data_IF_950883482814
#
_entry.id   IF_950883482814
#
_cell.length_a   1.000
_cell.length_b   1.000
_cell.length_c   1.000
_cell.angle_alpha   90.00
_cell.angle_beta   90.00
_cell.angle_gamma   90.00
#
_symmetry.space_group_name_H-M   'P 1'
#
loop_
_entity.id
_entity.type
_entity.pdbx_description
1 polymer ?
#
# COMPACT_ATOMS: atom_id res chain seq x y z
N UNK A 1 11.34 18.76 13.75
CA UNK A 1 12.28 19.19 14.92
C UNK A 1 13.78 18.14 13.85
N UNK A 2 14.92 18.97 14.04
CA UNK A 2 15.72 18.00 13.63
C UNK A 2 16.03 16.76 13.98
N UNK A 3 15.42 15.93 15.06
CA UNK A 3 16.09 14.92 16.00
C UNK A 3 15.10 13.70 15.50
N UNK A 4 15.37 12.54 15.75
CA UNK A 4 15.06 11.08 15.91
C UNK A 4 13.06 11.18 16.67
N UNK A 5 12.40 10.68 16.11
CA UNK A 5 11.20 10.04 16.97
C UNK A 5 11.41 10.13 17.98
N UNK A 6 12.08 9.17 18.41
CA UNK A 6 12.80 8.85 20.81
C UNK A 6 12.80 9.78 20.93
N UNK A 7 13.98 10.80 20.03
CA UNK A 7 14.55 11.97 21.13
C UNK A 7 13.60 12.99 21.01
N UNK A 8 13.10 13.10 20.18
CA UNK A 8 11.77 14.45 19.75
C UNK A 8 11.04 14.06 21.19
N UNK A 9 10.45 13.10 21.55
CA UNK A 9 9.61 12.60 22.55
C UNK A 9 10.50 12.72 23.77
N UNK A 10 11.73 11.79 23.88
CA UNK A 10 12.30 12.97 25.44
C UNK A 10 12.65 14.08 25.27
N UNK A 11 12.38 14.65 24.82
CA UNK A 11 12.76 16.07 25.09
C UNK A 11 11.03 17.22 25.56
N UNK A 12 10.20 16.55 24.85
CA UNK A 12 8.98 17.03 25.28
C UNK A 12 8.18 16.37 26.73
N UNK A 13 8.58 15.23 27.26
CA UNK A 13 8.32 14.35 27.97
C UNK A 13 8.76 15.58 29.58
N UNK A 14 7.57 15.20 30.25
CA UNK A 14 8.03 16.24 31.84
C UNK A 14 8.94 14.94 32.36
N UNK A 15 8.80 15.58 33.62
CA UNK A 15 10.14 14.56 34.96
C UNK A 15 8.70 13.37 35.06
N UNK A 16 9.16 12.20 35.29
CA UNK A 16 7.96 11.11 35.55
C UNK A 16 7.50 10.63 34.43
N UNK A 17 7.27 10.92 33.44
CA UNK A 17 6.39 10.75 31.95
C UNK A 17 7.44 9.40 31.12
N UNK A 18 6.69 8.74 30.74
CA UNK A 18 7.67 7.60 30.22
C UNK A 18 7.18 7.63 28.48
N UNK A 19 6.82 8.72 27.60
CA UNK A 19 6.33 8.64 26.72
C UNK A 19 7.33 8.96 25.81
N UNK A 20 8.95 8.60 25.90
CA UNK A 20 10.03 8.10 24.90
C UNK A 20 9.72 6.49 24.88
N UNK A 21 9.24 5.64 25.44
CA UNK A 21 8.81 4.25 24.54
C UNK A 21 7.86 4.81 24.09
N UNK A 22 7.10 5.07 23.24
CA UNK A 22 5.89 5.66 22.20
C UNK A 22 7.02 5.53 20.99
N UNK A 23 7.92 6.59 21.23
CA UNK A 23 8.96 6.68 20.33
C UNK A 23 9.44 5.31 19.77
N UNK A 24 9.74 4.57 20.36
CA UNK A 24 10.46 3.16 20.43
C UNK A 24 9.32 1.96 19.56
N UNK A 25 7.91 2.21 19.84
CA UNK A 25 6.95 1.77 19.27
C UNK A 25 6.62 2.11 18.03
N UNK A 26 6.69 3.35 17.83
CA UNK A 26 6.41 3.85 16.36
C UNK A 26 7.59 3.20 16.03
N UNK A 27 8.78 3.10 16.23
CA UNK A 27 10.33 3.11 15.74
C UNK A 27 9.83 1.36 14.77
N UNK A 28 9.60 0.61 15.79
CA UNK A 28 9.28 -1.19 15.60
C UNK A 28 7.87 -1.00 14.44
N UNK A 29 7.49 -0.25 15.06
CA UNK A 29 6.21 -0.34 13.80
C UNK A 29 6.32 0.00 12.41
N UNK A 30 7.27 1.10 12.34
CA UNK A 30 7.72 1.56 10.82
C UNK A 30 8.62 0.31 10.26
N UNK A 31 9.58 -0.30 10.79
CA UNK A 31 10.25 -1.51 10.48
C UNK A 31 9.57 -2.56 9.86
N UNK A 32 8.78 -2.70 11.03
CA UNK A 32 7.21 -3.86 10.49
C UNK A 32 6.74 -3.64 9.16
N UNK A 33 6.27 -2.37 8.95
CA UNK A 33 5.52 -1.43 7.81
C UNK A 33 6.30 -1.58 6.97
N UNK A 34 7.12 -1.30 6.94
CA UNK A 34 8.31 -1.34 5.56
C UNK A 34 8.81 -2.30 4.54
N UNK A 35 8.92 -3.81 6.16
CA UNK A 35 9.38 -5.36 5.51
C UNK A 35 7.64 -5.56 4.93
N UNK A 36 6.79 -4.96 5.23
CA UNK A 36 5.59 -5.53 4.50
C UNK A 36 5.71 -5.02 3.41
N UNK A 37 5.48 -3.19 2.97
CA UNK A 37 5.38 -3.18 1.85
C UNK A 37 6.80 -2.96 0.70
N UNK A 38 7.74 -3.31 1.39
CA UNK A 38 9.07 -4.10 0.15
C UNK A 38 8.66 -5.20 -0.50
N UNK A 39 8.19 -5.96 0.12
CA UNK A 39 7.29 -7.58 -0.10
C UNK A 39 6.29 -7.56 -1.22
N UNK A 40 5.15 -6.45 -0.69
CA UNK A 40 4.23 -6.05 -1.86
C UNK A 40 4.77 -5.33 -2.78
N UNK A 41 5.60 -4.69 -2.87
CA UNK A 41 5.93 -3.84 -3.84
C UNK A 41 6.89 -4.86 -5.10
N UNK A 42 7.75 -5.95 -4.36
CA UNK A 42 8.39 -7.39 -5.01
C UNK A 42 7.23 -7.76 -5.56
N UNK A 43 6.25 -8.08 -5.27
CA UNK A 43 4.58 -8.53 -6.17
C UNK A 43 4.09 -7.92 -6.82
N UNK A 44 4.26 -6.56 -6.57
CA UNK A 44 3.54 -5.52 -8.33
C UNK A 44 4.19 -5.11 -8.93
N UNK A 45 6.18 -5.20 -8.64
CA UNK A 45 7.10 -5.23 -9.82
C UNK A 45 7.03 -6.91 -10.77
N UNK A 46 7.00 -8.12 -10.01
CA UNK A 46 6.51 -9.24 -10.36
C UNK A 46 6.36 -9.53 -11.80
N UNK A 47 4.32 -8.80 -11.44
CA UNK A 47 3.44 -9.01 -11.75
C UNK A 47 3.15 -7.72 -13.27
N UNK A 48 3.53 -6.50 -12.70
CA UNK A 48 3.94 -5.65 -13.76
C UNK A 48 5.14 -6.29 -15.31
N UNK A 49 5.58 -6.74 -14.73
CA UNK A 49 7.07 -7.84 -15.71
C UNK A 49 6.19 -8.57 -16.56
N UNK A 50 5.38 -9.51 -15.63
CA UNK A 50 4.57 -10.57 -16.29
C UNK A 50 3.38 -9.96 -17.28
N UNK A 51 2.64 -9.01 -17.05
CA UNK A 51 1.99 -8.35 -17.92
C UNK A 51 3.16 -8.08 -19.30
N UNK A 52 4.21 -7.34 -19.07
CA UNK A 52 4.80 -6.75 -20.15
C UNK A 52 5.43 -7.73 -20.95
N UNK A 53 5.33 -8.71 -20.70
CA UNK A 53 5.83 -10.37 -21.96
C UNK A 53 4.28 -10.15 -21.92
N UNK A 54 3.32 -10.93 -21.62
CA UNK A 54 2.20 -11.04 -22.09
C UNK A 54 1.36 -12.57 -21.66
N UNK A 55 2.27 -13.08 -20.50
CA UNK A 55 2.18 -13.79 -19.85
C UNK A 55 0.46 -14.50 -19.03
N UNK A 56 -0.10 -13.13 -19.40
CA UNK A 56 -1.56 -13.03 -18.72
C UNK A 56 -2.51 -13.20 -19.85
N UNK A 57 -2.16 -13.02 -20.87
CA UNK A 57 -3.09 -12.98 -22.23
C UNK A 57 -4.04 -14.23 -22.57
N UNK A 58 -4.72 -14.37 -22.09
CA UNK A 58 -6.10 -15.39 -22.83
C UNK A 58 -6.30 -15.91 -21.28
N UNK A 59 -5.86 -16.03 -20.40
CA UNK A 59 -5.97 -16.74 -19.31
C UNK A 59 -6.97 -16.10 -18.66
N UNK A 60 -8.17 -16.76 -17.61
CA UNK A 60 -9.22 -16.98 -16.87
C UNK A 60 -8.52 -16.65 -15.46
N UNK A 61 -9.89 -16.08 -14.91
CA UNK A 61 -9.61 -15.22 -13.26
C UNK A 61 -8.56 -16.40 -12.61
N UNK A 62 -9.39 -17.44 -12.48
CA UNK A 62 -8.72 -18.97 -11.67
C UNK A 62 -7.03 -18.90 -11.91
N UNK A 63 -6.81 -18.97 -13.37
CA UNK A 63 -5.93 -19.16 -13.50
C UNK A 63 -4.42 -18.04 -13.28
N UNK A 64 -5.28 -16.92 -13.05
CA UNK A 64 -4.56 -15.60 -12.76
C UNK A 64 -4.16 -15.90 -11.21
N UNK A 65 -5.17 -16.24 -10.59
CA UNK A 65 -5.00 -16.76 -8.99
C UNK A 65 -3.93 -18.00 -9.31
N UNK A 66 -4.25 -18.78 -9.76
CA UNK A 66 -2.84 -20.18 -9.51
C UNK A 66 -1.50 -19.54 -10.01
N UNK A 67 -1.37 -18.64 -10.85
CA UNK A 67 0.06 -18.07 -10.95
C UNK A 67 0.10 -17.14 -9.85
N UNK A 68 -0.16 -16.17 -9.27
CA UNK A 68 -0.16 -15.99 -7.83
C UNK A 68 0.55 -16.80 -6.97
N UNK A 69 -0.70 -17.70 -7.07
CA UNK A 69 0.01 -18.85 -5.57
C UNK A 69 1.56 -20.11 -5.54
N UNK A 70 1.71 -19.79 -7.70
CA UNK A 70 3.48 -20.39 -8.06
C UNK A 70 4.07 -19.70 -7.87
N UNK A 71 3.65 -18.07 -7.85
CA UNK A 71 5.10 -16.77 -7.22
C UNK A 71 5.25 -16.77 -5.95
N UNK A 72 4.20 -16.87 -4.96
CA UNK A 72 4.45 -17.01 -3.54
C UNK A 72 5.28 -18.70 -3.38
N UNK A 73 5.09 -19.27 -3.88
CA UNK A 73 5.77 -20.82 -3.80
C UNK A 73 7.39 -21.30 -3.64
N UNK A 74 7.67 -19.18 -4.54
CA UNK A 74 9.02 -19.24 -5.65
C UNK A 74 10.13 -18.19 -4.52
N UNK A 75 10.28 -19.32 -3.65
CA UNK A 75 11.22 -17.85 -2.82
C UNK A 75 12.27 -17.20 -3.16
N UNK A 76 13.07 -18.01 -4.84
CA UNK A 76 14.04 -17.17 -5.38
C UNK A 76 13.39 -15.80 -6.15
N UNK A 77 12.55 -16.18 -6.62
CA UNK A 77 11.58 -14.82 -7.81
C UNK A 77 11.38 -13.94 -6.59
N UNK A 78 10.83 -14.03 -4.88
CA UNK A 78 9.86 -13.09 -4.11
C UNK A 78 11.39 -12.45 -3.65
N UNK A 79 12.57 -12.78 -3.54
CA UNK A 79 13.91 -12.73 -3.02
C UNK A 79 14.45 -11.50 -4.18
N UNK A 80 14.48 -11.95 -5.15
CA UNK A 80 15.10 -11.15 -6.47
C UNK A 80 14.25 -9.88 -6.35
N UNK A 81 12.87 -10.27 -6.40
CA UNK A 81 11.85 -8.97 -7.20
C UNK A 81 12.29 -7.79 -5.49
N UNK A 82 11.83 -8.36 -4.21
CA UNK A 82 12.43 -7.70 -3.57
C UNK A 82 14.24 -6.61 -3.01
N UNK A 83 14.38 -7.63 -3.52
CA UNK A 83 16.07 -7.44 -3.40
C UNK A 83 16.51 -5.51 -4.11
N UNK A 84 15.25 -6.32 -5.61
CA UNK A 84 15.66 -5.25 -6.85
C UNK A 84 14.38 -4.02 -6.56
N UNK A 85 13.76 -3.83 -5.48
CA UNK A 85 12.67 -2.75 -5.36
C UNK A 85 14.17 -1.97 -3.86
N UNK A 86 14.28 -2.62 -3.21
CA UNK A 86 15.19 -2.71 -2.09
C UNK A 86 16.55 -1.44 -3.24
N UNK A 87 17.59 -2.35 -3.32
CA UNK A 87 18.46 -1.32 -4.05
C UNK A 87 17.85 -0.01 -5.01
N UNK A 88 16.63 -0.09 -5.85
CA UNK A 88 16.01 0.99 -6.14
C UNK A 88 15.56 2.17 -5.30
N UNK A 89 14.90 1.81 -4.68
CA UNK A 89 14.98 2.56 -2.88
C UNK A 89 16.08 3.08 -2.33
N UNK A 90 17.09 2.57 -2.33
CA UNK A 90 18.03 3.14 -1.60
C UNK A 90 18.99 3.92 -2.53
N UNK A 91 18.98 3.61 -4.07
CA UNK A 91 20.03 4.39 -5.14
C UNK A 91 18.79 6.28 -4.94
N UNK A 92 17.33 6.06 -4.86
CA UNK A 92 16.75 7.26 -5.23
C UNK A 92 16.76 8.01 -3.41
N UNK A 93 16.77 7.42 -2.46
CA UNK A 93 17.37 8.14 -1.08
C UNK A 93 18.75 8.76 -1.11
N UNK A 94 19.45 7.72 -2.17
CA UNK A 94 21.33 8.39 -2.28
C UNK A 94 21.46 9.63 -2.80
N UNK A 95 20.52 9.85 -3.79
CA UNK A 95 20.38 11.40 -4.19
C UNK A 95 20.07 12.37 -3.59
N UNK A 96 19.63 12.26 -2.08
CA UNK A 96 18.76 13.00 -1.22
C UNK A 96 17.26 13.35 -1.27
N UNK A 97 16.62 13.65 -0.17
CA UNK A 97 15.15 13.88 0.25
C UNK A 97 14.92 14.94 -1.00
N UNK A 98 15.26 16.23 -1.07
CA UNK A 98 14.97 17.02 -2.13
C UNK A 98 14.71 16.75 -3.21
N UNK A 99 15.75 16.30 -3.97
CA UNK A 99 16.44 16.30 -5.55
C UNK A 99 16.04 14.89 -6.02
N UNK A 100 16.02 13.98 -5.03
CA UNK A 100 15.48 12.45 -5.33
C UNK A 100 14.40 12.24 -4.75
N UNK A 101 14.06 11.35 -3.33
CA UNK A 101 12.29 10.94 -3.25
C UNK A 101 11.60 12.17 -3.27
N UNK A 102 11.83 12.93 -3.12
CA UNK A 102 10.36 14.40 -3.47
C UNK A 102 10.01 14.54 -4.96
N UNK A 103 11.49 14.46 -5.71
CA UNK A 103 10.74 14.67 -7.28
C UNK A 103 10.54 13.55 -8.20
N UNK A 104 10.79 11.76 -7.38
CA UNK A 104 10.16 11.02 -8.22
C UNK A 104 9.06 10.86 -7.53
N UNK A 105 8.50 10.79 -6.20
CA UNK A 105 7.26 10.88 -5.70
C UNK A 105 6.19 11.94 -6.60
N UNK A 106 6.86 12.93 -6.67
CA UNK A 106 5.79 14.19 -7.53
C UNK A 106 5.78 13.77 -9.28
N UNK A 107 6.85 13.12 -9.73
CA UNK A 107 6.00 12.74 -11.04
C UNK A 107 5.26 11.16 -10.97
N UNK A 108 6.05 10.44 -9.73
CA UNK A 108 5.07 9.21 -9.77
C UNK A 108 3.38 9.57 -9.71
N UNK A 109 2.98 10.86 -8.63
CA UNK A 109 1.64 10.98 -8.47
C UNK A 109 1.06 11.51 -9.13
N UNK A 110 1.73 12.24 -10.22
CA UNK A 110 1.22 12.80 -11.27
C UNK A 110 0.97 11.66 -12.19
N UNK A 111 1.73 11.05 -12.96
CA UNK A 111 1.57 9.81 -13.15
C UNK A 111 -0.25 8.88 -13.38
N UNK A 112 -0.16 8.40 -11.61
CA UNK A 112 -0.98 7.62 -10.66
C UNK A 112 -2.57 8.82 -10.96
N UNK A 113 -2.51 9.72 -11.11
CA UNK A 113 -3.70 10.53 -11.07
C UNK A 113 -4.47 10.46 -12.21
N UNK A 114 -2.79 10.60 -13.60
CA UNK A 114 -3.97 10.55 -14.99
C UNK A 114 -4.30 9.24 -15.20
N UNK A 115 -3.57 8.13 -14.71
CA UNK A 115 -3.83 6.88 -15.19
C UNK A 115 -5.29 6.91 -14.23
N UNK A 116 -5.13 7.05 -13.04
CA UNK A 116 -6.88 6.88 -12.34
C UNK A 116 -8.33 7.54 -13.04
N UNK A 117 -8.09 8.54 -13.51
CA UNK A 117 -8.70 9.18 -14.13
C UNK A 117 -8.97 8.88 -15.18
N UNK A 118 -8.21 8.15 -16.14
CA UNK A 118 -8.30 7.11 -17.24
C UNK A 118 -8.81 5.75 -17.32
N UNK A 119 -8.65 5.39 -16.25
CA UNK A 119 -9.70 4.01 -15.53
C UNK A 119 -10.62 4.51 -15.01
N UNK A 120 -11.18 5.25 -14.52
CA UNK A 120 -12.46 5.87 -13.93
C UNK A 120 -13.39 6.33 -15.11
N UNK A 121 -12.79 7.27 -15.79
CA UNK A 121 -13.46 7.27 -17.44
C UNK A 121 -13.66 5.65 -18.46
N UNK A 122 -12.56 5.02 -18.19
CA UNK A 122 -13.08 3.86 -19.29
C UNK A 122 -13.98 2.79 -18.18
N UNK A 123 -13.72 2.85 -16.67
CA UNK A 123 -14.90 2.17 -15.86
C UNK A 123 -16.39 2.32 -16.39
N UNK A 124 -16.55 3.43 -16.57
CA UNK A 124 -17.74 3.81 -17.07
C UNK A 124 -18.58 3.23 -18.23
N UNK A 125 -17.58 3.28 -19.34
CA UNK A 125 -18.08 2.02 -20.77
C UNK A 125 -18.21 1.06 -20.26
N UNK A 126 -17.94 0.20 -19.86
CA UNK A 126 -17.62 -1.11 -19.43
C UNK A 126 -19.45 -1.46 -19.17
N UNK A 127 -20.20 -3.20 -19.80
CA UNK A 127 -21.85 -3.85 -19.40
C UNK A 127 -21.20 -3.70 -17.50
N UNK A 128 -22.30 -3.15 -17.14
CA UNK A 128 -22.10 -3.33 -15.56
C UNK A 128 -21.75 -1.85 -14.67
N UNK A 129 -21.29 -0.74 -15.52
CA UNK A 129 -20.64 -0.12 -14.64
C UNK A 129 -22.29 0.65 -13.66
N UNK A 130 -23.34 0.82 -13.99
CA UNK A 130 -24.17 1.33 -13.21
C UNK A 130 -24.68 0.45 -12.14
N UNK A 131 -24.05 -0.96 -12.18
CA UNK A 131 -24.70 -1.87 -11.35
C UNK A 131 -23.21 -1.76 -10.29
N UNK A 132 -22.06 -1.67 -10.20
CA UNK A 132 -20.94 -1.11 -9.81
C UNK A 132 -20.95 -0.05 -9.37
N UNK A 133 -21.78 1.14 -9.40
CA UNK A 133 -22.19 2.06 -9.24
C UNK A 133 -23.27 2.23 -7.93
N UNK A 134 -23.88 1.83 -8.17
CA UNK A 134 -24.62 1.48 -6.96
C UNK A 134 -24.69 0.33 -5.88
N UNK A 135 -23.83 -0.13 -6.59
CA UNK A 135 -23.04 -1.24 -4.74
C UNK A 135 -22.46 -0.22 -4.19
N UNK A 136 -21.48 0.56 -4.82
CA UNK A 136 -20.27 1.26 -4.30
C UNK A 136 -20.92 2.45 -3.32
N UNK A 137 -22.01 3.01 -4.17
CA UNK A 137 -22.74 4.16 -3.45
C UNK A 137 -24.27 3.94 -2.78
N UNK A 138 -24.52 2.90 -2.79
CA UNK A 138 -26.19 2.48 -2.25
C UNK A 138 -25.73 1.49 -1.16
N UNK A 139 -25.84 2.11 0.91
CA UNK A 139 -25.35 0.60 1.05
C UNK A 139 -26.80 -0.08 1.49
N UNK A 140 -26.11 -1.70 1.20
CA UNK A 140 -26.73 -2.80 1.28
C UNK A 140 -27.12 -3.03 2.95
N UNK A 141 -28.43 -2.36 3.43
CA UNK A 141 -29.17 -2.87 4.59
C UNK A 141 -29.20 -4.49 5.31
N UNK A 142 -29.69 -5.05 4.41
CA UNK A 142 -29.58 -6.40 4.48
C UNK A 142 -27.57 -7.36 5.32
N UNK A 143 -27.09 -6.50 4.28
CA UNK A 143 -25.61 -7.18 4.64
C UNK A 143 -25.42 -6.79 6.15
N UNK A 144 -25.42 -5.32 6.20
CA UNK A 144 -25.27 -4.54 7.54
C UNK A 144 -25.81 -5.38 8.88
N UNK A 145 -26.94 -6.21 8.67
CA UNK A 145 -27.77 -7.12 9.57
C UNK A 145 -27.07 -8.29 9.84
N UNK A 146 -26.22 -8.99 8.30
CA UNK A 146 -25.98 -10.19 8.89
C UNK A 146 -24.38 -10.50 9.34
N UNK A 147 -23.79 -9.44 8.69
CA UNK A 147 -22.25 -9.05 9.45
C UNK A 147 -22.02 -7.95 10.62
N UNK A 148 -23.10 -7.55 10.77
CA UNK A 148 -22.77 -6.99 12.12
C UNK A 148 -22.40 -5.45 12.25
N UNK A 149 -23.07 -4.18 13.21
CA UNK A 149 -23.18 -3.18 12.88
C UNK A 149 -21.57 -2.53 13.37
N UNK A 150 -21.21 -3.59 14.68
CA UNK A 150 -19.82 -3.41 14.82
C UNK A 150 -18.76 -3.97 14.48
N UNK A 151 -18.85 -4.94 13.87
CA UNK A 151 -17.65 -5.53 12.48
C UNK A 151 -17.43 -4.47 11.39
N UNK A 152 -18.51 -3.92 10.97
CA UNK A 152 -18.80 -3.05 9.81
C UNK A 152 -18.02 -1.66 10.40
N UNK A 153 -17.91 -0.96 11.16
CA UNK A 153 -17.59 -0.08 11.96
C UNK A 153 -16.04 -0.73 12.33
N UNK A 154 -15.79 -1.50 13.12
CA UNK A 154 -14.26 -2.02 13.24
C UNK A 154 -13.61 -1.83 11.87
N UNK A 155 -14.25 -2.69 11.01
CA UNK A 155 -13.13 -2.94 9.38
C UNK A 155 -13.16 -1.63 8.73
N UNK A 156 -13.97 -0.40 8.95
CA UNK A 156 -14.23 0.92 8.16
C UNK A 156 -13.41 1.91 9.16
N UNK A 157 -12.79 1.73 10.40
CA UNK A 157 -11.88 2.36 11.16
C UNK A 157 -10.66 1.85 10.88
N UNK A 158 -10.52 0.68 10.98
CA UNK A 158 -9.16 0.08 10.94
C UNK A 158 -8.65 0.23 8.90
N UNK A 159 -9.39 0.53 8.19
CA UNK A 159 -9.63 1.10 6.90
C UNK A 159 -9.10 2.22 6.54
N UNK A 160 -9.86 3.25 7.43
CA UNK A 160 -9.31 4.53 7.42
C UNK A 160 -8.27 4.83 8.13
N UNK A 161 -7.70 4.47 9.75
CA UNK A 161 -6.49 4.35 10.34
C UNK A 161 -5.22 4.00 9.02
N UNK A 162 -5.35 3.17 8.47
CA UNK A 162 -4.67 2.56 7.79
C UNK A 162 -4.49 3.27 6.09
N UNK A 163 -5.48 3.84 6.02
CA UNK A 163 -5.46 4.49 4.28
C UNK A 163 -5.10 6.31 4.96
N UNK A 164 -4.93 6.44 6.54
CA UNK A 164 -4.69 8.10 6.46
C UNK A 164 -3.25 8.09 7.07
N UNK A 165 -2.56 7.06 7.02
CA UNK A 165 -1.44 6.54 7.49
C UNK A 165 -0.81 7.79 9.19
N UNK A 166 -1.99 7.56 10.08
CA UNK A 166 -1.99 7.99 11.45
C UNK A 166 -0.30 8.23 11.83
N UNK A 167 0.20 9.75 10.99
CA UNK A 167 1.25 10.36 12.14
C UNK A 167 2.44 9.44 12.25
N UNK A 168 3.27 8.88 11.63
CA UNK A 168 4.18 8.27 11.83
C UNK A 168 5.22 8.98 10.82
#
# INVERSE_FOLDING_TARGET
>A
SKKSTVRAYGELEKKGQKWHIHGYVALIGNYLLMMFYTVVAGWMLYYFYSFLIGKFSGLTGDAVTGKFNEMLSSPSILVITMLIITIAGFLICSVGLQNGVERVTKVMMIVLMVIMIFLAVYSFTMPGAKEGLKFYLVPDMQQIEQVGLFHIITNAMSQAFFTLSLGI
#
